data_IF_096871012297
#
_entry.id   IF_096871012297
#
_cell.length_a   1.000
_cell.length_b   1.000
_cell.length_c   1.000
_cell.angle_alpha   90.00
_cell.angle_beta   90.00
_cell.angle_gamma   90.00
#
_symmetry.space_group_name_H-M   'P 1'
#
loop_
_entity.id
_entity.type
_entity.pdbx_description
1 polymer ?
#
# COMPACT_ATOMS: atom_id res chain seq x y z
N UNK A 1 4.48 -13.59 -50.20
CA UNK A 1 4.81 -13.44 -49.29
C UNK A 1 4.03 -13.17 -47.57
N UNK A 2 3.40 -13.70 -47.08
CA UNK A 2 2.41 -13.95 -45.63
C UNK A 2 2.95 -13.07 -44.34
N UNK A 3 2.70 -11.95 -44.24
CA UNK A 3 3.67 -11.11 -43.10
C UNK A 3 2.60 -12.22 -41.92
N UNK A 4 3.32 -13.02 -41.12
CA UNK A 4 2.64 -13.41 -39.53
C UNK A 4 2.66 -11.92 -38.69
N UNK A 5 1.87 -11.52 -38.50
CA UNK A 5 1.60 -10.62 -37.08
C UNK A 5 1.39 -11.12 -35.75
N UNK A 6 2.66 -11.66 -35.62
CA UNK A 6 2.31 -12.15 -33.92
C UNK A 6 2.05 -10.66 -33.09
N UNK A 7 0.73 -11.09 -32.77
CA UNK A 7 0.00 -10.45 -31.44
C UNK A 7 0.68 -11.19 -30.16
N UNK A 8 1.36 -10.01 -29.84
CA UNK A 8 1.99 -10.36 -28.48
C UNK A 8 1.12 -9.66 -26.92
N UNK A 9 -0.31 -10.74 -27.34
CA UNK A 9 -1.20 -10.93 -25.92
C UNK A 9 -0.06 -10.89 -25.08
N UNK A 10 0.12 -9.51 -24.24
CA UNK A 10 0.88 -9.94 -22.81
C UNK A 10 -0.28 -10.23 -21.85
N UNK A 11 0.39 -11.35 -21.01
CA UNK A 11 -0.41 -11.82 -19.97
C UNK A 11 -0.70 -10.66 -19.19
N UNK A 12 -1.42 -10.19 -18.63
CA UNK A 12 -1.55 -9.34 -17.65
C UNK A 12 -2.74 -10.34 -16.46
N UNK A 13 -1.33 -10.71 -15.47
CA UNK A 13 -1.77 -11.59 -14.63
C UNK A 13 -2.69 -10.69 -13.45
N UNK A 14 -3.53 -10.90 -13.57
CA UNK A 14 -4.93 -10.20 -12.46
C UNK A 14 -4.51 -11.06 -11.07
N UNK A 15 -4.01 -10.20 -10.58
CA UNK A 15 -4.21 -10.27 -8.95
C UNK A 15 -4.88 -10.87 -8.12
N UNK A 16 -4.98 -12.08 -7.96
CA UNK A 16 -6.30 -12.16 -7.32
C UNK A 16 -6.65 -11.38 -5.73
N UNK A 17 -7.70 -11.86 -5.43
CA UNK A 17 -8.09 -11.36 -4.07
C UNK A 17 -7.13 -12.08 -2.79
N UNK A 18 -6.91 -13.59 -3.14
CA UNK A 18 -6.16 -14.64 -2.45
C UNK A 18 -4.93 -13.82 -2.47
N UNK A 19 -4.02 -13.72 -3.51
CA UNK A 19 -2.59 -12.71 -3.69
C UNK A 19 -2.63 -11.76 -2.59
N UNK A 20 -3.88 -10.70 -3.16
CA UNK A 20 -3.42 -9.42 -2.18
C UNK A 20 -3.96 -10.05 -0.38
N UNK A 21 -4.22 -10.97 -0.37
CA UNK A 21 -4.48 -11.53 1.53
C UNK A 21 -3.11 -11.88 1.85
N UNK A 22 -2.47 -12.84 0.78
CA UNK A 22 -1.40 -13.27 1.29
C UNK A 22 -0.12 -12.10 1.39
N UNK A 23 -0.35 -11.29 0.32
CA UNK A 23 0.60 -10.50 0.46
C UNK A 23 0.70 -9.29 1.47
N UNK A 24 -0.83 -9.37 2.11
CA UNK A 24 -0.53 -8.27 2.98
C UNK A 24 -0.51 -8.93 4.57
N UNK A 25 -0.71 -9.98 4.67
CA UNK A 25 0.25 -11.38 5.70
C UNK A 25 1.66 -10.66 5.27
N UNK A 26 2.22 -10.99 4.73
CA UNK A 26 3.93 -11.26 5.00
C UNK A 26 4.30 -9.79 5.15
N UNK A 27 3.79 -8.44 4.35
CA UNK A 27 3.66 -7.41 5.01
C UNK A 27 3.78 -7.03 6.97
N UNK A 28 2.66 -7.82 6.99
CA UNK A 28 2.79 -7.77 8.44
C UNK A 28 3.53 -7.89 9.00
N UNK A 29 3.79 -9.37 8.37
CA UNK A 29 5.38 -9.89 9.38
C UNK A 29 6.36 -9.37 9.07
N UNK A 30 7.05 -8.93 7.65
CA UNK A 30 7.89 -7.85 7.65
C UNK A 30 7.98 -7.17 8.55
N UNK A 31 7.23 -6.48 8.54
CA UNK A 31 7.02 -5.13 9.53
C UNK A 31 7.79 -5.45 11.07
N UNK A 32 7.52 -7.07 11.69
CA UNK A 32 8.22 -7.16 12.49
C UNK A 32 9.43 -8.28 12.32
N UNK A 33 9.94 -8.70 11.55
CA UNK A 33 11.28 -9.32 11.57
C UNK A 33 11.79 -8.72 9.88
N UNK A 34 12.96 -8.63 10.42
CA UNK A 34 14.07 -8.24 9.27
C UNK A 34 14.40 -9.34 8.28
N UNK A 35 14.41 -10.38 8.21
CA UNK A 35 14.52 -11.70 7.79
C UNK A 35 13.01 -12.04 6.50
N UNK A 36 11.97 -11.61 7.49
CA UNK A 36 10.83 -11.86 6.32
C UNK A 36 10.74 -10.52 5.34
N UNK A 37 11.65 -9.59 6.17
CA UNK A 37 11.09 -8.29 5.26
C UNK A 37 11.95 -8.39 4.15
N UNK A 38 13.60 -8.91 3.86
CA UNK A 38 14.37 -9.05 2.88
C UNK A 38 13.98 -9.90 2.10
N UNK A 39 12.99 -11.56 2.76
CA UNK A 39 12.57 -12.06 1.57
C UNK A 39 10.86 -11.57 0.92
N UNK A 40 10.09 -10.63 1.39
CA UNK A 40 9.05 -10.10 1.11
C UNK A 40 9.63 -8.76 -0.03
N UNK A 41 10.91 -7.93 0.61
CA UNK A 41 11.97 -7.22 -0.74
C UNK A 41 12.30 -7.85 -1.67
N UNK A 42 12.74 -9.21 -1.89
CA UNK A 42 13.29 -10.02 -3.15
C UNK A 42 12.10 -10.56 -4.45
N UNK A 43 11.49 -10.51 -3.63
CA UNK A 43 9.86 -10.70 -4.28
C UNK A 43 9.82 -9.49 -5.69
N UNK A 44 9.95 -8.37 -5.33
CA UNK A 44 10.15 -7.20 -5.95
C UNK A 44 11.58 -6.85 -6.62
N UNK A 45 12.89 -7.57 -6.64
CA UNK A 45 14.08 -7.53 -7.35
C UNK A 45 13.77 -7.20 -8.70
N UNK A 46 12.76 -8.07 -9.60
CA UNK A 46 12.90 -8.08 -10.58
C UNK A 46 11.88 -7.42 -11.85
N UNK A 47 11.05 -6.63 -11.03
CA UNK A 47 9.88 -5.61 -11.22
C UNK A 47 10.04 -4.82 -11.18
N UNK A 48 9.63 -4.38 -13.12
CA UNK A 48 9.85 -3.33 -13.80
C UNK A 48 8.55 -2.46 -13.18
N UNK A 49 9.33 -0.92 -13.07
CA UNK A 49 8.36 -0.11 -12.35
C UNK A 49 8.05 1.00 -12.98
N UNK A 50 7.92 0.38 -14.58
CA UNK A 50 7.07 1.49 -15.56
C UNK A 50 5.83 0.97 -16.13
N UNK A 51 5.98 -0.90 -15.98
CA UNK A 51 4.91 -2.05 -16.40
C UNK A 51 4.47 -2.44 -15.47
N UNK A 52 4.90 -2.44 -14.14
CA UNK A 52 4.32 -3.17 -13.08
C UNK A 52 2.62 -2.24 -13.13
N UNK A 53 1.96 -3.29 -12.61
CA UNK A 53 0.79 -3.28 -12.11
C UNK A 53 0.37 -2.18 -10.82
N UNK A 54 -0.35 -1.00 -10.80
CA UNK A 54 -0.55 -0.07 -9.61
C UNK A 54 -0.23 -0.95 -8.15
N UNK A 55 -0.75 -1.66 -7.87
CA UNK A 55 -0.67 -2.34 -6.15
C UNK A 55 0.14 -3.19 -6.07
N UNK A 56 0.84 -3.45 -7.25
CA UNK A 56 1.83 -4.53 -7.32
C UNK A 56 3.11 -3.39 -6.86
N UNK A 57 2.89 -2.38 -7.52
CA UNK A 57 4.42 -1.15 -7.47
C UNK A 57 4.15 -0.68 -5.95
N UNK A 58 2.98 -0.40 -5.35
CA UNK A 58 2.08 -0.50 -3.68
C UNK A 58 2.81 -1.16 -2.85
N UNK A 59 3.28 -2.15 -3.13
CA UNK A 59 3.86 -3.15 -2.03
C UNK A 59 4.74 -3.22 -2.47
N UNK A 60 5.82 -3.01 -3.52
CA UNK A 60 7.49 -2.80 -3.77
C UNK A 60 7.76 -1.88 -2.98
N UNK A 61 6.92 -0.66 -2.93
CA UNK A 61 6.88 0.46 -2.45
C UNK A 61 6.91 0.63 -0.53
N UNK A 62 6.04 -0.02 -0.15
CA UNK A 62 5.56 -0.42 1.15
C UNK A 62 7.06 -1.52 1.53
N UNK A 63 7.31 -2.60 0.84
CA UNK A 63 8.61 -3.24 1.27
C UNK A 63 9.87 -2.30 1.44
N UNK A 64 10.57 -0.99 0.10
CA UNK A 64 11.29 -0.29 0.99
C UNK A 64 11.09 0.32 2.36
N UNK A 65 9.92 0.98 2.63
CA UNK A 65 9.72 1.50 3.99
C UNK A 65 10.01 0.50 4.75
N UNK A 66 9.77 -0.72 4.77
CA UNK A 66 9.94 -1.32 5.96
C UNK A 66 11.47 -2.07 5.92
N UNK A 67 12.30 -2.19 4.70
CA UNK A 67 13.62 -2.06 5.22
C UNK A 67 14.19 -0.53 5.54
N UNK A 68 13.74 0.68 5.40
CA UNK A 68 13.82 1.45 6.37
C UNK A 68 13.87 1.58 7.73
N UNK A 69 12.57 0.59 7.99
CA UNK A 69 12.36 0.59 9.51
C UNK A 69 13.62 -0.44 9.79
N UNK A 70 14.06 -1.04 9.28
CA UNK A 70 15.10 -2.35 10.20
C UNK A 70 16.41 -1.69 9.58
N UNK A 71 16.88 -1.26 8.65
CA UNK A 71 17.89 -0.68 8.47
C UNK A 71 18.91 -0.43 9.94
N UNK A 72 19.80 -0.52 9.99
CA UNK A 72 20.89 -0.43 10.88
C UNK A 72 21.45 1.73 10.82
N UNK A 73 21.99 1.40 9.66
CA UNK A 73 22.33 2.73 9.52
C UNK A 73 21.40 3.53 8.68
N UNK A 74 21.75 5.08 9.42
CA UNK A 74 20.73 6.14 9.34
C UNK A 74 21.01 6.48 7.81
N UNK A 75 21.82 6.39 6.99
CA UNK A 75 22.12 6.73 5.72
C UNK A 75 20.61 5.74 5.22
N UNK A 76 21.05 4.58 4.87
CA UNK A 76 19.88 3.54 4.45
C UNK A 76 18.86 3.30 4.84
N UNK A 77 18.46 3.84 5.92
CA UNK A 77 16.98 4.19 6.40
C UNK A 77 16.68 5.29 5.44
N UNK A 78 17.46 6.48 5.44
CA UNK A 78 16.85 7.84 4.44
C UNK A 78 16.60 6.94 2.96
N UNK A 79 17.57 6.42 2.59
CA UNK A 79 17.82 6.42 0.98
C UNK A 79 16.41 5.09 0.93
N UNK A 80 16.34 4.18 1.34
CA UNK A 80 15.46 3.24 1.61
C UNK A 80 13.83 4.14 1.63
N UNK A 81 13.69 5.02 2.45
CA UNK A 81 12.46 5.62 2.78
C UNK A 81 12.39 6.58 1.60
N UNK A 82 13.21 6.54 0.79
CA UNK A 82 13.16 8.11 -0.31
C UNK A 82 12.89 7.51 -1.66
N UNK A 83 13.27 6.00 -1.56
CA UNK A 83 12.95 5.16 -2.91
C UNK A 83 11.49 4.89 -2.42
N UNK A 84 10.70 4.27 -1.40
CA UNK A 84 9.96 3.86 -1.04
C UNK A 84 8.75 5.00 -1.39
N UNK A 85 8.99 5.97 -0.72
CA UNK A 85 7.95 7.06 -1.40
C UNK A 85 7.94 7.41 -2.44
N UNK A 86 9.11 7.70 -3.33
CA UNK A 86 9.03 7.67 -5.09
C UNK A 86 7.89 6.86 -5.67
N UNK A 87 8.62 5.50 -5.27
CA UNK A 87 7.64 4.59 -5.43
C UNK A 87 5.76 4.53 -5.22
N UNK A 88 5.78 4.67 -4.04
CA UNK A 88 4.43 4.63 -3.92
C UNK A 88 3.38 5.76 -4.26
N UNK A 89 4.26 7.17 -4.62
CA UNK A 89 3.60 8.29 -5.16
C UNK A 89 3.52 7.63 -6.78
N UNK A 90 4.31 6.92 -7.26
CA UNK A 90 3.87 6.47 -8.56
C UNK A 90 3.01 5.58 -8.87
N UNK A 91 2.85 4.71 -8.06
CA UNK A 91 1.69 3.62 -7.81
C UNK A 91 0.57 4.64 -7.82
N UNK A 92 0.29 5.59 -6.87
CA UNK A 92 -0.97 6.54 -6.85
C UNK A 92 -0.91 7.21 -7.92
N UNK A 93 -0.20 8.02 -8.79
CA UNK A 93 -0.41 8.58 -9.71
C UNK A 93 -0.88 7.53 -11.26
N UNK A 94 -0.72 6.22 -10.75
CA UNK A 94 -1.21 5.04 -12.41
C UNK A 94 -3.04 4.83 -11.36
N UNK A 95 -3.07 4.95 -10.24
CA UNK A 95 -4.27 4.36 -9.60
C UNK A 95 -4.59 5.56 -8.87
N UNK A 96 -5.16 6.71 -8.88
CA UNK A 96 -5.16 7.40 -7.57
C UNK A 96 -6.11 7.33 -6.72
N UNK A 97 -7.44 6.54 -6.71
CA UNK A 97 -8.52 5.87 -6.37
C UNK A 97 -8.58 4.81 -5.76
N UNK A 98 -7.36 4.24 -6.29
CA UNK A 98 -6.95 2.55 -5.17
C UNK A 98 -6.93 2.48 -3.68
N UNK A 99 -8.20 2.02 -3.11
CA UNK A 99 -8.24 2.26 -1.43
C UNK A 99 -7.05 2.05 -0.80
N UNK A 100 -6.40 0.89 -1.38
CA UNK A 100 -4.97 -0.14 -0.91
C UNK A 100 -3.81 0.74 -0.74
N UNK A 101 -3.36 1.67 -2.25
CA UNK A 101 -2.97 2.59 -2.48
C UNK A 101 -2.56 3.86 -1.77
N UNK A 102 -4.43 4.52 -1.47
CA UNK A 102 -3.94 5.01 -0.37
C UNK A 102 -4.03 4.97 1.09
N UNK A 103 -4.30 3.72 1.57
CA UNK A 103 -4.31 3.28 2.39
C UNK A 103 -2.86 2.97 3.18
N UNK A 104 -1.59 2.44 2.13
CA UNK A 104 -0.64 2.64 2.49
C UNK A 104 0.34 4.53 2.79
N UNK A 105 0.00 5.17 1.56
CA UNK A 105 -0.04 6.46 1.97
C UNK A 105 -0.42 7.06 3.56
N UNK A 106 -1.57 6.43 3.63
CA UNK A 106 -1.53 7.27 5.09
C UNK A 106 -1.16 6.67 6.27
N UNK A 107 -1.00 5.57 6.35
CA UNK A 107 -0.59 4.53 6.70
C UNK A 107 0.89 5.07 7.33
N UNK A 108 1.48 5.52 6.10
CA UNK A 108 2.86 5.76 5.73
C UNK A 108 2.79 7.09 6.71
N UNK A 109 2.35 8.13 6.19
CA UNK A 109 2.17 9.31 6.62
C UNK A 109 2.14 9.97 8.18
N UNK A 110 0.95 8.64 8.65
CA UNK A 110 1.03 9.25 10.32
C UNK A 110 1.56 8.43 10.92
N UNK A 111 3.13 7.79 10.54
CA UNK A 111 3.39 6.98 11.61
C UNK A 111 5.54 7.44 11.59
N UNK A 112 5.60 8.22 9.74
CA UNK A 112 6.70 8.80 9.94
C UNK A 112 7.05 9.87 10.88
N UNK A 113 8.31 9.91 11.07
CA UNK A 113 8.68 11.27 11.92
C UNK A 113 8.78 12.41 11.07
N UNK A 114 8.23 13.70 12.05
CA UNK A 114 7.93 15.04 11.01
C UNK A 114 9.06 15.47 10.15
N UNK A 115 10.29 14.95 10.57
CA UNK A 115 11.76 15.68 10.00
C UNK A 115 11.35 14.80 8.23
N UNK A 116 10.65 13.58 7.88
CA UNK A 116 11.32 13.35 6.78
C UNK A 116 10.05 14.20 5.88
N UNK A 117 9.59 14.91 6.59
CA UNK A 117 8.48 15.98 5.76
C UNK A 117 7.50 14.65 4.40
N UNK A 118 7.07 14.04 5.17
CA UNK A 118 5.89 13.20 4.37
C UNK A 118 4.83 13.33 4.82
N UNK A 119 3.82 14.29 4.81
CA UNK A 119 2.55 14.64 5.94
C UNK A 119 1.52 15.31 4.93
N UNK A 120 1.73 16.01 3.59
CA UNK A 120 0.77 16.50 3.21
C UNK A 120 -0.81 16.32 2.84
N UNK A 121 -0.78 14.47 2.46
CA UNK A 121 -1.97 14.39 2.53
C UNK A 121 -2.73 13.59 3.03
N UNK A 122 -2.43 13.34 5.01
CA UNK A 122 -3.11 12.62 5.64
C UNK A 122 -4.97 13.39 5.99
N UNK A 123 -4.82 14.47 5.62
CA UNK A 123 -6.78 14.90 6.43
C UNK A 123 -7.54 14.26 4.50
N UNK A 124 -7.25 14.48 3.76
CA UNK A 124 -7.92 14.12 2.52
C UNK A 124 -7.51 12.56 2.26
N UNK A 125 -6.70 11.65 2.51
CA UNK A 125 -6.61 9.99 2.64
C UNK A 125 -7.43 9.90 3.66
N UNK A 126 -7.24 9.98 4.75
CA UNK A 126 -8.46 10.01 5.63
C UNK A 126 -9.73 10.18 5.18
N UNK A 127 -10.10 11.24 4.68
CA UNK A 127 -11.30 11.30 3.90
C UNK A 127 -12.17 10.79 3.08
N UNK A 128 -10.70 10.04 2.17
CA UNK A 128 -10.95 9.12 0.53
C UNK A 128 -11.24 7.83 1.76
N UNK A 129 -10.84 6.99 2.80
CA UNK A 129 -11.07 6.11 3.06
C UNK A 129 -11.81 5.96 4.12
N UNK A 130 -12.53 6.77 4.45
CA UNK A 130 -14.02 6.45 5.07
C UNK A 130 -15.03 6.86 4.17
N UNK A 131 -14.87 7.57 3.02
CA UNK A 131 -15.74 7.71 2.22
C UNK A 131 -15.70 6.17 1.38
N UNK A 132 -14.51 5.07 1.20
CA UNK A 132 -14.59 4.00 0.63
C UNK A 132 -15.39 3.20 1.58
N UNK A 133 -14.93 3.00 3.20
CA UNK A 133 -15.66 2.61 3.93
C UNK A 133 -17.45 2.43 3.76
N UNK A 134 -17.63 3.70 3.66
CA UNK A 134 -19.15 4.02 3.42
C UNK A 134 -19.95 3.38 1.84
N UNK A 135 -19.06 3.51 1.20
CA UNK A 135 -19.52 3.19 -0.17
C UNK A 135 -19.69 1.83 -0.26
N UNK A 136 -18.43 0.60 0.65
CA UNK A 136 -18.45 -0.62 0.40
C UNK A 136 -19.24 -1.63 1.44
N UNK A 137 -19.80 -0.80 2.67
CA UNK A 137 -20.18 -1.78 3.91
C UNK A 137 -20.88 -2.38 3.94
N UNK A 138 -22.09 -2.37 2.47
CA UNK A 138 -23.03 -3.53 2.27
C UNK A 138 -22.61 -4.76 1.78
N UNK A 139 -21.23 -4.75 0.93
CA UNK A 139 -21.34 -5.81 0.67
C UNK A 139 -19.30 -5.69 -0.34
N UNK A 140 -18.71 -5.58 0.97
CA UNK A 140 -16.96 -5.11 0.13
C UNK A 140 -16.55 -6.07 -0.68
N UNK A 141 -16.04 -5.38 -1.63
CA UNK A 141 -15.36 -6.09 -2.63
C UNK A 141 -14.02 -6.85 -2.74
N UNK A 142 -13.38 -6.67 -1.67
CA UNK A 142 -11.96 -6.76 -1.08
C UNK A 142 -12.22 -6.72 0.63
N UNK A 143 -13.07 -7.60 1.49
CA UNK A 143 -13.44 -7.75 2.47
C UNK A 143 -12.39 -7.57 3.28
N UNK A 144 -11.14 -8.20 3.07
CA UNK A 144 -10.23 -8.30 4.21
C UNK A 144 -9.41 -6.64 4.15
N UNK A 145 -9.35 -5.86 2.97
CA UNK A 145 -8.86 -4.14 2.69
C UNK A 145 -9.77 -3.70 3.63
N UNK A 146 -11.17 -3.50 3.51
CA UNK A 146 -12.00 -2.89 4.12
C UNK A 146 -12.01 -3.54 5.90
N UNK A 147 -12.16 -4.62 6.55
CA UNK A 147 -11.89 -4.93 7.07
C UNK A 147 -10.14 -4.23 8.31
N UNK A 148 -9.27 -4.10 7.28
CA UNK A 148 -7.95 -3.42 7.25
C UNK A 148 -8.09 -1.90 7.69
N UNK A 149 -8.76 -1.89 7.14
CA UNK A 149 -9.04 0.09 6.54
C UNK A 149 -9.76 0.47 7.91
N UNK A 150 -10.90 -0.35 8.23
CA UNK A 150 -12.11 0.04 9.09
C UNK A 150 -11.36 -0.25 10.79
N UNK A 151 -10.70 -0.94 10.30
CA UNK A 151 -9.77 -1.46 12.26
C UNK A 151 -8.80 -0.24 12.67
N UNK A 152 -7.99 0.07 11.39
CA UNK A 152 -7.04 1.11 11.53
C UNK A 152 -7.35 2.30 11.98
N UNK A 153 -8.50 2.81 11.25
CA UNK A 153 -9.29 4.22 11.67
C UNK A 153 -9.52 4.31 12.78
N UNK A 154 -10.15 2.97 13.51
CA UNK A 154 -10.98 3.17 14.88
C UNK A 154 -10.05 2.82 15.63
N UNK A 155 -8.73 1.95 15.95
CA UNK A 155 -8.59 1.30 16.72
C UNK A 155 -6.97 2.36 16.88
N UNK A 156 -6.15 2.24 15.88
CA UNK A 156 -4.91 2.66 15.88
C UNK A 156 -4.76 4.58 15.63
N UNK A 157 -5.56 4.40 14.60
CA UNK A 157 -5.57 6.43 14.67
C UNK A 157 -7.27 6.87 14.69
N UNK A 158 -7.61 6.60 15.41
CA UNK A 158 -8.96 6.80 15.98
C UNK A 158 -9.23 8.64 15.31
N UNK A 159 -10.44 9.26 14.89
CA UNK A 159 -10.53 10.20 14.44
C UNK A 159 -11.71 10.88 15.60
N UNK A 160 -12.19 11.53 15.27
CA UNK A 160 -13.29 11.93 16.10
C UNK A 160 -13.96 10.92 16.89
N UNK A 161 -14.62 11.09 18.43
CA UNK A 161 -15.84 10.23 18.80
C UNK A 161 -17.25 9.98 17.68
N UNK A 162 -17.24 10.98 16.85
CA UNK A 162 -18.66 11.38 16.19
C UNK A 162 -18.23 9.82 14.76
N UNK A 163 -17.16 10.52 14.03
CA UNK A 163 -16.68 9.59 13.29
C UNK A 163 -16.34 7.73 13.55
N UNK A 164 -15.74 7.77 14.39
CA UNK A 164 -15.49 6.63 15.34
C UNK A 164 -16.40 5.55 15.54
N UNK A 165 -17.52 6.63 16.23
CA UNK A 165 -19.02 5.60 16.46
C UNK A 165 -19.88 5.49 15.24
N UNK A 166 -19.97 6.12 13.94
CA UNK A 166 -20.19 5.80 12.68
C UNK A 166 -19.85 4.89 11.81
N UNK A 167 -17.91 4.71 12.16
CA UNK A 167 -17.13 3.75 11.32
C UNK A 167 -17.25 2.09 12.24
N UNK A 168 -17.91 2.35 13.49
CA UNK A 168 -17.99 1.09 14.12
C UNK A 168 -19.79 0.66 13.64
N UNK A 169 -20.49 1.47 13.18
CA UNK A 169 -21.34 1.26 12.86
C UNK A 169 -21.99 0.22 11.56
N UNK A 170 -20.95 1.02 10.46
CA UNK A 170 -20.55 0.39 9.00
C UNK A 170 -20.37 -1.24 8.88
#
# INVERSE_FOLDING_TARGET
>A
MIKILFLFLGLHVMQTSNDLVEMRKQLDLAANDSKVADQFSDRFKKLDEKTAAPVTLGFKAISEMIQAKHAFNPINKVSHFKKGKRLLELAISKAPKNPELIFFRYTTQVNVPAMLNYSDNVKNDRQLLVNFLKADASAPKDPDLHRRIKKYLITDKPGSKAETEMLKNL
#
